data_IF_193340298383
#
_entry.id   IF_193340298383
#
_cell.length_a   1.000
_cell.length_b   1.000
_cell.length_c   1.000
_cell.angle_alpha   90.00
_cell.angle_beta   90.00
_cell.angle_gamma   90.00
#
_symmetry.space_group_name_H-M   'P 1'
#
loop_
_entity.id
_entity.type
_entity.pdbx_description
1 polymer ?
#
# COMPACT_ATOMS: atom_id res chain seq x y z
N UNK A 1 3.77 14.35 -3.75
CA UNK A 1 2.85 13.49 -3.12
C UNK A 1 3.26 12.22 -2.45
N UNK A 2 2.72 11.78 -1.55
CA UNK A 2 3.48 10.67 -0.78
C UNK A 2 1.80 9.61 -1.38
N UNK A 3 2.37 8.09 -1.32
CA UNK A 3 1.20 7.26 -0.94
C UNK A 3 1.52 6.41 0.04
N UNK A 4 0.06 6.23 0.60
CA UNK A 4 0.18 5.05 1.90
C UNK A 4 -0.84 3.68 1.43
N UNK A 5 -0.55 3.05 1.45
CA UNK A 5 -0.41 1.31 1.19
C UNK A 5 -0.85 0.69 2.30
N UNK A 6 -2.15 0.70 2.82
CA UNK A 6 -2.60 -0.49 3.83
C UNK A 6 -3.06 -1.62 3.39
N UNK A 7 -2.12 -2.93 4.30
CA UNK A 7 -2.35 -4.42 3.63
C UNK A 7 -3.04 -4.64 5.26
N UNK A 8 -4.27 -5.62 4.97
CA UNK A 8 -5.70 -6.09 5.43
C UNK A 8 -5.79 -7.33 5.34
N UNK A 9 -6.03 -8.21 5.67
CA UNK A 9 -6.80 -9.46 5.47
C UNK A 9 -7.81 -10.10 7.33
N UNK A 10 -8.80 -10.23 7.05
CA UNK A 10 -9.42 -10.67 7.56
C UNK A 10 -9.06 -12.55 8.28
N UNK A 11 -8.30 -12.94 9.37
CA UNK A 11 -7.65 -13.82 10.18
C UNK A 11 -8.76 -14.08 10.90
N UNK A 12 -8.99 -13.00 11.95
CA UNK A 12 -10.25 -13.84 13.10
C UNK A 12 -11.30 -14.14 12.68
N UNK A 13 -11.68 -15.70 12.85
CA UNK A 13 -12.50 -16.61 12.58
C UNK A 13 -13.87 -16.03 13.24
N UNK A 14 -14.17 -15.11 14.52
CA UNK A 14 -15.18 -14.41 14.45
C UNK A 14 -15.57 -13.53 13.71
N UNK A 15 -14.75 -12.84 12.97
CA UNK A 15 -15.26 -12.14 11.91
C UNK A 15 -15.33 -12.57 10.43
N UNK A 16 -15.49 -13.80 10.18
CA UNK A 16 -15.44 -14.68 9.12
C UNK A 16 -16.91 -14.21 8.47
N UNK A 17 -17.64 -13.69 8.59
CA UNK A 17 -18.94 -13.00 7.99
C UNK A 17 -18.67 -11.11 7.54
N UNK A 18 -19.92 -11.26 6.74
CA UNK A 18 -20.27 -9.65 6.59
C UNK A 18 -20.81 -9.18 7.81
N UNK A 19 -20.03 -7.58 7.30
CA UNK A 19 -20.55 -6.91 8.53
C UNK A 19 -20.33 -7.05 10.03
N UNK A 20 -19.65 -8.18 10.39
CA UNK A 20 -18.78 -8.13 11.79
C UNK A 20 -17.99 -6.95 11.88
N UNK A 21 -17.24 -7.04 11.06
CA UNK A 21 -15.80 -6.21 11.62
C UNK A 21 -16.04 -4.71 10.30
N UNK A 22 -16.63 -3.83 10.77
CA UNK A 22 -15.87 -2.84 9.83
C UNK A 22 -15.85 -1.22 10.85
N UNK A 23 -15.34 -0.79 10.02
CA UNK A 23 -14.24 0.19 10.69
C UNK A 23 -13.85 1.64 9.05
N UNK A 24 -13.92 2.85 9.96
CA UNK A 24 -13.33 3.69 8.96
C UNK A 24 -11.58 3.81 9.02
N UNK A 25 -11.13 4.24 7.92
CA UNK A 25 -9.66 4.64 7.70
C UNK A 25 -9.53 6.33 7.69
N UNK A 26 -8.86 6.80 8.29
CA UNK A 26 -8.89 8.50 8.29
C UNK A 26 -7.24 8.81 7.89
N UNK A 27 -6.88 9.45 6.69
CA UNK A 27 -5.20 10.00 6.67
C UNK A 27 -5.53 11.62 6.47
N UNK A 28 -4.51 12.83 7.20
CA UNK A 28 -4.65 13.26 7.63
C UNK A 28 -6.02 14.50 7.67
N UNK A 29 -6.84 13.60 8.59
CA UNK A 29 -7.91 14.06 9.65
C UNK A 29 -9.16 13.78 8.53
N UNK A 30 -8.81 13.11 6.97
CA UNK A 30 -9.68 12.39 5.89
C UNK A 30 -10.50 11.54 6.00
N UNK A 31 -11.65 11.31 5.83
CA UNK A 31 -12.01 9.75 5.15
C UNK A 31 -11.26 9.24 3.88
N UNK A 32 -10.62 8.30 4.33
CA UNK A 32 -9.81 7.56 3.17
C UNK A 32 -10.57 5.94 2.66
N UNK A 33 -10.61 5.43 3.88
CA UNK A 33 -11.70 4.33 3.62
C UNK A 33 -12.93 4.54 4.52
N UNK A 34 -13.93 4.43 4.34
CA UNK A 34 -15.36 4.62 4.56
C UNK A 34 -16.08 3.23 4.80
N UNK A 35 -16.74 2.63 5.76
CA UNK A 35 -17.19 1.75 6.34
C UNK A 35 -16.48 0.40 5.89
N UNK A 36 -15.19 0.06 5.74
CA UNK A 36 -14.30 -0.75 5.36
C UNK A 36 -14.76 -2.23 6.41
N UNK A 37 -14.86 -3.25 5.69
CA UNK A 37 -15.46 -4.32 5.59
C UNK A 37 -14.73 -5.33 4.57
N UNK A 38 -13.72 -5.82 5.35
CA UNK A 38 -12.54 -6.68 4.84
C UNK A 38 -13.37 -8.06 4.19
N UNK A 39 -13.73 -8.68 5.06
CA UNK A 39 -14.34 -10.28 4.34
C UNK A 39 -15.61 -9.69 3.60
N UNK A 40 -16.13 -8.86 3.46
CA UNK A 40 -17.17 -8.80 2.19
C UNK A 40 -16.54 -8.15 1.40
N UNK A 41 -15.67 -7.93 1.19
CA UNK A 41 -14.40 -7.04 0.06
C UNK A 41 -13.90 -8.29 -0.83
N UNK A 42 -13.31 -9.21 0.30
CA UNK A 42 -11.85 -10.39 -0.13
C UNK A 42 -12.73 -11.87 0.29
N UNK A 43 -13.36 -11.87 1.70
CA UNK A 43 -13.59 -12.78 2.36
C UNK A 43 -12.64 -13.32 3.27
N UNK A 44 -12.36 -14.33 3.73
CA UNK A 44 -11.20 -14.97 4.87
C UNK A 44 -9.93 -15.47 4.22
N UNK A 45 -9.01 -15.07 5.22
CA UNK A 45 -7.61 -15.55 5.05
C UNK A 45 -7.20 -14.89 3.85
N UNK A 46 -7.60 -13.50 3.08
CA UNK A 46 -7.38 -13.30 1.81
C UNK A 46 -6.67 -11.68 2.07
N UNK A 47 -5.90 -11.24 1.34
CA UNK A 47 -4.89 -10.02 1.50
C UNK A 47 -6.37 -8.84 0.34
N UNK A 48 -6.01 -7.91 1.30
CA UNK A 48 -6.76 -6.79 0.45
C UNK A 48 -5.44 -5.87 0.71
N UNK A 49 -5.35 -4.83 -0.59
CA UNK A 49 -3.84 -4.03 -0.60
C UNK A 49 -4.98 -2.49 -0.98
N UNK A 50 -5.06 -1.33 -0.51
CA UNK A 50 -5.80 -0.43 -0.63
C UNK A 50 -4.14 0.65 -0.72
N UNK A 51 -4.31 1.46 -1.65
CA UNK A 51 -3.74 2.19 -1.97
C UNK A 51 -3.93 3.92 -1.93
N UNK A 52 -3.87 4.38 -1.19
CA UNK A 52 -4.73 6.61 -0.84
C UNK A 52 -3.47 7.02 -1.15
N UNK A 53 -3.48 8.41 -2.16
CA UNK A 53 -3.01 9.21 -2.17
C UNK A 53 -2.90 10.16 -1.00
N UNK A 54 -2.17 10.74 -0.29
CA UNK A 54 -2.22 11.52 0.77
C UNK A 54 -0.81 12.57 0.73
N UNK A 55 -1.23 14.02 1.46
CA UNK A 55 -0.89 14.56 1.19
C UNK A 55 -0.11 15.66 2.70
N UNK A 56 1.04 15.00 3.14
CA UNK A 56 1.20 15.19 4.10
C UNK A 56 2.58 16.80 4.22
N UNK A 57 1.69 17.51 5.29
CA UNK A 57 2.22 19.37 5.48
C UNK A 57 2.91 19.70 6.64
N UNK A 58 2.64 18.83 7.61
CA UNK A 58 3.55 18.81 8.95
C UNK A 58 4.57 18.22 9.23
N UNK A 59 5.13 17.03 8.04
CA UNK A 59 6.04 16.45 8.54
C UNK A 59 6.01 14.79 8.69
N UNK A 60 4.45 14.33 9.21
CA UNK A 60 3.97 13.84 10.02
C UNK A 60 2.68 12.94 9.58
N UNK A 61 2.55 12.21 9.02
CA UNK A 61 1.62 11.10 8.27
C UNK A 61 0.83 10.79 9.75
N UNK A 62 -0.54 11.08 9.76
CA UNK A 62 -1.63 10.77 10.44
C UNK A 62 -2.70 9.93 10.38
N UNK A 63 -2.78 8.87 10.31
CA UNK A 63 -3.51 7.17 10.07
C UNK A 63 -3.78 7.67 11.49
N UNK A 64 -5.79 7.58 11.60
CA UNK A 64 -6.85 6.64 12.72
C UNK A 64 -7.38 5.98 12.05
N UNK A 65 -7.60 4.62 12.98
CA UNK A 65 -8.48 3.41 12.73
C UNK A 65 -9.40 3.44 13.54
N UNK A 66 -10.99 3.99 13.05
CA UNK A 66 -12.13 4.30 13.45
C UNK A 66 -12.80 3.00 14.12
N UNK A 67 -13.22 2.97 14.90
CA UNK A 67 -14.26 1.96 14.98
C UNK A 67 -15.60 1.65 15.01
N UNK A 68 -16.08 1.33 14.08
CA UNK A 68 -17.32 1.37 13.70
C UNK A 68 -18.10 0.38 14.47
N UNK A 69 -17.60 -1.13 13.43
CA UNK A 69 -18.27 -2.75 14.55
C UNK A 69 -17.29 -3.44 14.71
N UNK A 70 -16.89 -3.83 16.01
CA UNK A 70 -15.83 -4.83 16.47
C UNK A 70 -14.39 -3.70 15.91
N UNK A 71 -13.11 -4.01 16.88
CA UNK A 71 -12.18 -3.28 16.58
C UNK A 71 -11.65 -3.37 15.48
N UNK A 72 -11.06 -2.17 14.86
CA UNK A 72 -10.23 -2.11 13.62
C UNK A 72 -8.82 -3.21 13.48
N UNK A 73 -8.78 -3.76 12.21
CA UNK A 73 -7.38 -4.81 11.99
C UNK A 73 -6.68 -3.90 10.97
N UNK A 74 -5.46 -4.36 11.26
CA UNK A 74 -4.57 -3.97 10.14
C UNK A 74 -2.90 -4.87 10.00
N UNK A 75 -2.40 -5.23 8.34
CA UNK A 75 -1.73 -6.33 9.02
C UNK A 75 -0.29 -5.26 8.58
N UNK A 76 -0.08 -3.93 8.14
CA UNK A 76 0.97 -3.56 7.41
C UNK A 76 0.27 -2.51 6.39
N UNK A 77 1.67 -1.25 7.03
CA UNK A 77 1.61 -0.32 6.23
C UNK A 77 3.19 0.07 5.17
N UNK A 78 2.27 0.34 4.08
CA UNK A 78 3.77 1.26 3.40
C UNK A 78 3.31 2.64 3.05
N UNK A 79 4.52 3.41 3.71
CA UNK A 79 4.26 5.23 3.31
C UNK A 79 5.52 5.12 1.78
N UNK A 80 5.09 5.42 0.96
CA UNK A 80 6.43 5.94 -0.49
C UNK A 80 5.93 7.08 -0.67
N UNK A 81 7.34 7.78 -1.46
CA UNK A 81 6.90 8.75 -2.53
C UNK A 81 6.57 8.54 -3.56
N UNK A 82 5.88 9.08 -4.32
CA UNK A 82 4.73 9.02 -5.67
C UNK A 82 5.97 9.75 -6.74
N UNK A 83 7.03 9.12 -6.98
CA UNK A 83 7.44 9.96 -7.88
C UNK A 83 6.57 10.29 -9.49
N UNK A 84 6.26 11.66 -9.85
CA UNK A 84 5.88 12.37 -10.77
C UNK A 84 5.79 11.43 -11.90
N UNK A 85 4.84 10.07 -12.73
CA UNK A 85 4.92 9.56 -13.60
C UNK A 85 4.97 8.65 -13.74
N UNK A 86 5.16 7.56 -12.50
CA UNK A 86 5.53 6.13 -11.96
C UNK A 86 4.27 5.17 -11.56
N UNK A 87 3.74 4.17 -12.06
CA UNK A 87 2.69 3.42 -11.51
C UNK A 87 3.18 2.57 -10.73
N UNK A 88 2.48 1.57 -9.66
CA UNK A 88 3.35 0.61 -9.53
C UNK A 88 3.33 -0.93 -10.12
N UNK A 89 2.66 -0.53 -11.07
CA UNK A 89 2.83 -1.82 -12.75
C UNK A 89 4.12 -1.40 -13.45
N UNK A 90 4.73 -0.28 -13.32
CA UNK A 90 5.84 0.58 -13.58
C UNK A 90 6.82 -0.29 -13.61
N UNK A 91 7.40 -1.02 -14.85
CA UNK A 91 8.84 -1.67 -14.43
C UNK A 91 9.82 -0.41 -13.84
N UNK A 92 10.90 -1.02 -13.36
CA UNK A 92 11.83 -0.29 -12.98
C UNK A 92 12.56 0.00 -13.91
N UNK A 93 12.97 1.40 -13.14
CA UNK A 93 13.35 2.56 -14.75
C UNK A 93 14.93 1.80 -14.93
N UNK A 94 15.12 1.59 -16.33
CA UNK A 94 16.29 1.06 -16.87
C UNK A 94 17.28 1.45 -15.91
N UNK A 95 18.61 0.59 -15.93
CA UNK A 95 19.94 1.23 -15.09
C UNK A 95 20.58 1.66 -15.92
N UNK A 96 20.80 3.58 -15.62
CA UNK A 96 21.17 4.11 -16.87
C UNK A 96 22.65 4.33 -16.64
N UNK A 97 23.58 3.76 -15.51
CA UNK A 97 25.07 3.43 -15.05
C UNK A 97 25.69 1.90 -15.83
N UNK A 98 25.03 0.98 -16.18
CA UNK A 98 25.56 0.20 -17.07
C UNK A 98 26.06 -0.23 -18.81
N UNK A 99 27.21 0.71 -18.97
CA UNK A 99 27.57 0.93 -20.38
C UNK A 99 28.79 -0.58 -20.55
N UNK A 100 27.80 -0.96 -21.75
CA UNK A 100 28.94 -2.59 -22.01
C UNK A 100 30.16 -1.57 -23.28
N UNK A 101 31.07 -2.03 -23.07
CA UNK A 101 32.62 -1.24 -23.82
C UNK A 101 33.41 -2.25 -23.86
N UNK A 102 34.14 -2.66 -24.56
CA UNK A 102 35.34 -2.99 -24.97
C UNK A 102 34.96 -4.57 -25.49
N UNK A 103 34.15 -4.67 -26.70
CA UNK A 103 33.56 -6.26 -26.51
C UNK A 103 34.48 -7.16 -27.39
N UNK A 104 35.16 -7.92 -26.86
CA UNK A 104 36.25 -9.09 -27.60
C UNK A 104 35.47 -10.48 -27.62
N UNK A 105 35.71 -11.01 -28.50
CA UNK A 105 35.37 -12.38 -28.77
C UNK A 105 35.14 -13.30 -27.45
N UNK A 106 35.83 -12.59 -26.20
CA UNK A 106 36.03 -13.32 -25.08
C UNK A 106 35.51 -12.73 -23.59
N UNK A 107 35.30 -11.13 -23.67
CA UNK A 107 35.28 -10.64 -22.60
C UNK A 107 34.86 -9.00 -23.30
N UNK A 108 34.35 -8.32 -22.29
CA UNK A 108 33.60 -7.37 -21.80
C UNK A 108 33.60 -6.70 -20.62
N UNK A 109 33.72 -4.91 -21.16
CA UNK A 109 33.95 -4.18 -19.76
C UNK A 109 32.16 -3.32 -19.48
N UNK A 110 31.93 -3.20 -17.93
CA UNK A 110 30.60 -2.77 -17.80
C UNK A 110 31.20 -1.63 -17.14
N UNK A 111 30.96 -0.44 -17.19
CA UNK A 111 31.00 0.85 -16.28
C UNK A 111 29.75 1.85 -16.43
#
# INVERSE_FOLDING_TARGET
TTRCASHFAEVWTGAFNTGVRVFDVRMEGSIALDDLDIFARVGADKALVTATPVTVSDGNLTIDFIHVIQNPNLSGIEVYPVAAGASEDDPPSTPGSLAVSNLLGNSLSLT
#
